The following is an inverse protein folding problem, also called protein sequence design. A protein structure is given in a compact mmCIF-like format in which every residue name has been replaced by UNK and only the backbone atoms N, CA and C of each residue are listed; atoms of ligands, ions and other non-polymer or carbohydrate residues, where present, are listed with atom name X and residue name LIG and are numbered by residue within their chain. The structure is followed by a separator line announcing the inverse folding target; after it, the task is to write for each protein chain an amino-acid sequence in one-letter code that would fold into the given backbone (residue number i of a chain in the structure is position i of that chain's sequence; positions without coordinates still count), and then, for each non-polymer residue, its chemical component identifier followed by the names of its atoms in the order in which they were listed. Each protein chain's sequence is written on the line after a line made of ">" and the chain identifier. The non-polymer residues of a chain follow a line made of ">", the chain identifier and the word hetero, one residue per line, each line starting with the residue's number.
data_IF_218717596738
#
_entry.id   IF_218717596738
#
_cell.length_a   1.000
_cell.length_b   1.000
_cell.length_c   1.000
_cell.angle_alpha   90.00
_cell.angle_beta   90.00
_cell.angle_gamma   90.00
#
_symmetry.space_group_name_H-M   'P 1'
#
loop_
_entity.id
_entity.type
_entity.pdbx_description
1 polymer ?
#
# COMPACT_ATOMS: atom_id res chain seq x y z
N UNK A 1 21.31 0.65 20.77
CA UNK A 1 21.98 -1.15 20.80
C UNK A 1 23.19 -1.36 20.54
N UNK A 2 23.80 -2.45 21.39
CA UNK A 2 25.18 -2.52 21.45
C UNK A 2 25.81 -3.20 19.74
N UNK A 3 26.90 -2.76 19.18
CA UNK A 3 26.98 -3.30 17.84
C UNK A 3 27.67 -4.83 18.15
N UNK A 4 28.14 -4.67 18.98
CA UNK A 4 28.74 -6.68 18.90
C UNK A 4 27.72 -7.35 19.67
N UNK A 5 26.63 -7.10 19.95
CA UNK A 5 25.29 -8.16 20.13
C UNK A 5 24.65 -7.96 18.69
N UNK A 6 24.50 -7.17 17.70
CA UNK A 6 23.84 -7.62 16.80
C UNK A 6 24.44 -8.63 15.72
N UNK A 7 26.13 -8.12 15.81
CA UNK A 7 26.83 -9.22 14.64
C UNK A 7 26.11 -10.79 15.29
N UNK A 8 26.14 -11.10 16.76
CA UNK A 8 25.82 -12.34 16.86
C UNK A 8 24.24 -12.47 16.77
N UNK A 9 23.78 -12.32 16.49
CA UNK A 9 22.38 -12.16 16.60
C UNK A 9 21.86 -12.47 14.65
N UNK A 10 22.30 -11.44 13.57
CA UNK A 10 21.81 -11.34 12.56
C UNK A 10 22.50 -12.54 12.30
N UNK A 11 24.19 -13.24 12.24
CA UNK A 11 24.50 -14.67 11.97
C UNK A 11 23.29 -15.75 12.03
N UNK A 12 22.97 -15.50 13.49
CA UNK A 12 21.66 -16.76 13.73
C UNK A 12 21.35 -17.41 12.72
N UNK A 13 20.70 -18.91 11.95
CA UNK A 13 20.06 -19.55 10.97
C UNK A 13 18.78 -19.25 11.46
N UNK A 14 18.27 -19.15 11.82
CA UNK A 14 16.84 -18.97 12.58
C UNK A 14 16.59 -17.56 12.54
N UNK A 15 17.12 -16.51 12.77
CA UNK A 15 16.88 -15.32 13.08
C UNK A 15 16.07 -14.31 12.12
N UNK A 16 14.99 -13.83 12.60
CA UNK A 16 13.73 -12.95 11.66
C UNK A 16 14.07 -11.86 11.39
N UNK A 17 14.67 -11.73 10.07
CA UNK A 17 14.73 -10.72 9.66
C UNK A 17 14.19 -9.22 9.82
N UNK A 18 12.62 -9.25 10.02
CA UNK A 18 11.75 -8.57 10.18
C UNK A 18 12.28 -7.63 12.02
N UNK A 19 12.17 -8.77 12.81
CA UNK A 19 12.38 -8.27 14.18
C UNK A 19 13.73 -8.83 15.00
N UNK A 20 14.72 -9.28 14.47
CA UNK A 20 15.57 -9.99 14.82
C UNK A 20 15.12 -11.19 16.26
N UNK A 21 14.15 -11.55 15.96
CA UNK A 21 14.19 -12.76 17.27
C UNK A 21 15.02 -13.99 16.49
N UNK A 22 15.24 -15.13 17.24
CA UNK A 22 15.58 -16.26 16.83
C UNK A 22 14.29 -17.33 16.80
N UNK A 23 13.78 -17.34 16.32
CA UNK A 23 12.24 -17.78 15.83
C UNK A 23 12.13 -17.78 14.10
N UNK A 24 12.58 -17.65 13.32
CA UNK A 24 12.15 -17.35 12.00
C UNK A 24 12.15 -18.90 11.65
N UNK A 25 10.79 -19.02 11.30
CA UNK A 25 10.40 -20.60 10.55
C UNK A 25 9.64 -20.60 8.89
N UNK A 26 9.34 -19.02 8.44
CA UNK A 26 8.77 -18.85 7.33
C UNK A 26 10.00 -18.17 6.56
N UNK A 27 9.94 -18.53 5.14
CA UNK A 27 11.15 -18.25 4.10
C UNK A 27 10.28 -16.60 3.45
N UNK A 28 11.14 -16.02 3.66
CA UNK A 28 10.40 -14.60 3.30
C UNK A 28 10.84 -14.99 1.06
N UNK A 29 11.34 -15.92 0.65
CA UNK A 29 11.41 -15.03 -0.57
C UNK A 29 10.48 -17.11 -1.20
N UNK A 30 9.76 -17.83 -0.40
CA UNK A 30 9.03 -18.65 -1.35
C UNK A 30 7.37 -17.80 -1.24
N UNK A 31 6.88 -18.73 -1.77
CA UNK A 31 5.35 -18.30 -2.49
C UNK A 31 4.85 -19.80 -1.51
N UNK A 32 4.28 -18.81 -0.55
CA UNK A 32 2.35 -19.70 -0.01
C UNK A 32 1.46 -19.35 -0.42
N UNK A 33 0.43 -20.28 -0.53
CA UNK A 33 -0.57 -20.64 -0.66
C UNK A 33 -1.38 -20.84 0.86
N UNK A 34 -2.48 -19.35 0.73
CA UNK A 34 -3.21 -19.40 1.86
C UNK A 34 -4.66 -20.37 2.00
N UNK A 35 -5.29 -19.99 2.93
CA UNK A 35 -6.58 -20.97 2.95
C UNK A 35 -7.42 -20.98 1.67
N UNK A 36 -7.33 -19.45 1.39
CA UNK A 36 -8.23 -19.06 0.57
C UNK A 36 -7.82 -18.81 -1.04
N UNK A 37 -6.83 -19.50 -1.05
CA UNK A 37 -6.63 -19.84 -2.42
C UNK A 37 -5.15 -18.52 -2.86
N UNK A 38 -5.26 -17.54 -2.56
CA UNK A 38 -4.18 -16.35 -2.48
C UNK A 38 -2.48 -16.81 -2.44
N UNK A 39 -1.63 -16.63 -3.51
CA UNK A 39 -0.54 -16.63 -3.31
C UNK A 39 -0.32 -15.83 -2.39
N UNK A 40 1.05 -15.55 -1.43
CA UNK A 40 1.85 -14.69 -0.72
C UNK A 40 3.38 -14.74 -1.05
N UNK A 41 3.78 -14.31 -1.28
CA UNK A 41 5.49 -13.96 -1.13
C UNK A 41 5.56 -12.87 -0.14
N UNK A 42 6.41 -13.21 1.14
CA UNK A 42 6.41 -12.04 1.62
C UNK A 42 7.48 -10.72 2.19
N UNK A 43 8.17 -11.26 0.95
CA UNK A 43 9.33 -10.10 0.36
C UNK A 43 8.44 -9.19 -0.35
N UNK A 44 7.98 -9.37 -0.86
CA UNK A 44 7.30 -8.96 -1.97
C UNK A 44 5.99 -8.11 -1.26
N UNK A 45 5.15 -8.06 0.13
CA UNK A 45 4.52 -7.86 1.08
C UNK A 45 5.55 -7.03 1.51
N UNK A 46 6.36 -6.68 2.31
CA UNK A 46 7.55 -5.73 2.37
C UNK A 46 7.69 -4.45 1.79
N UNK A 47 8.16 -4.77 0.05
CA UNK A 47 8.03 -4.30 -0.65
C UNK A 47 6.78 -3.05 -0.95
N UNK A 48 5.93 -4.33 -1.11
CA UNK A 48 4.66 -3.21 -1.44
C UNK A 48 4.12 -2.27 -0.27
N UNK A 49 3.64 -2.83 0.71
CA UNK A 49 3.42 -2.31 2.14
C UNK A 49 4.41 -1.13 2.43
N UNK A 50 5.97 -1.55 2.65
CA UNK A 50 6.57 -0.73 2.96
C UNK A 50 7.82 0.33 2.51
N UNK A 51 7.69 -0.40 1.07
CA UNK A 51 8.93 0.12 0.15
C UNK A 51 10.57 -0.29 0.88
N UNK A 52 10.10 -1.52 1.13
CA UNK A 52 11.40 -2.20 2.03
C UNK A 52 11.79 -3.13 1.08
N UNK A 53 13.02 -3.46 0.39
CA UNK A 53 14.16 -4.33 -0.29
C UNK A 53 14.84 -4.91 0.62
N UNK A 54 14.96 -6.44 0.36
CA UNK A 54 15.78 -7.23 1.60
C UNK A 54 17.08 -7.10 0.61
N UNK A 55 17.62 -6.39 1.60
CA UNK A 55 19.50 -6.15 1.32
C UNK A 55 20.15 -7.73 1.77
N UNK A 56 21.12 -8.09 0.42
CA UNK A 56 21.86 -9.50 0.96
C UNK A 56 21.15 -10.99 1.36
N UNK A 57 20.31 -10.92 1.00
CA UNK A 57 18.77 -11.83 0.69
C UNK A 57 19.26 -13.49 0.44
N UNK A 58 20.63 -13.05 -0.95
CA UNK A 58 20.71 -13.96 -1.43
C UNK A 58 22.71 -14.63 -1.10
N UNK A 59 23.09 -13.66 -0.17
CA UNK A 59 24.26 -14.02 0.38
C UNK A 59 23.90 -15.82 1.01
N UNK A 60 24.62 -16.31 1.19
CA UNK A 60 24.97 -17.67 1.70
C UNK A 60 24.97 -17.97 2.98
N UNK A 61 25.39 -16.59 4.19
CA UNK A 61 24.39 -17.00 5.71
C UNK A 61 23.76 -15.85 6.10
N UNK A 62 23.24 -15.34 5.00
CA UNK A 62 22.49 -14.36 5.66
C UNK A 62 20.99 -15.28 5.66
N UNK A 63 20.03 -15.04 6.75
CA UNK A 63 18.74 -15.46 7.26
C UNK A 63 18.10 -14.87 5.96
N UNK A 64 17.33 -16.22 5.72
CA UNK A 64 15.82 -15.77 4.70
C UNK A 64 14.58 -15.83 5.38
N UNK A 65 14.55 -15.91 6.70
CA UNK A 65 13.26 -16.14 7.70
C UNK A 65 12.71 -15.16 8.02
N UNK A 66 11.61 -15.32 8.66
CA UNK A 66 10.53 -14.30 9.42
C UNK A 66 9.19 -14.93 10.35
N UNK A 67 10.01 -15.04 11.45
CA UNK A 67 8.85 -15.44 12.62
C UNK A 67 7.22 -15.28 11.94
N UNK A 68 6.38 -16.21 13.35
CA UNK A 68 4.96 -15.82 12.77
C UNK A 68 4.04 -15.06 12.96
N UNK A 69 5.02 -14.32 14.27
CA UNK A 69 4.23 -12.99 14.98
C UNK A 69 4.81 -11.76 13.58
N UNK A 70 5.87 -11.52 12.61
CA UNK A 70 5.99 -11.18 11.87
C UNK A 70 5.38 -10.92 10.77
N UNK A 71 4.84 -12.26 9.97
CA UNK A 71 3.82 -13.29 9.30
C UNK A 71 2.58 -12.39 9.59
N UNK A 72 2.15 -12.70 10.61
CA UNK A 72 0.59 -12.06 10.67
C UNK A 72 0.67 -10.37 10.88
N UNK A 73 1.52 -9.89 11.21
CA UNK A 73 1.73 -8.58 10.98
C UNK A 73 2.03 -8.15 9.40
N UNK A 74 2.66 -8.79 8.48
CA UNK A 74 2.78 -8.41 7.05
C UNK A 74 1.34 -8.84 6.69
N UNK A 75 0.26 -10.20 6.69
CA UNK A 75 -0.89 -10.25 6.06
C UNK A 75 -1.84 -8.75 6.78
N UNK A 76 -1.58 -8.65 7.65
CA UNK A 76 -2.41 -7.56 8.60
C UNK A 76 -2.23 -6.34 7.83
N UNK A 77 -0.29 -6.00 7.54
CA UNK A 77 -0.62 -4.82 6.54
C UNK A 77 -0.97 -4.76 5.22
N UNK A 78 -0.81 -5.75 4.68
CA UNK A 78 -1.43 -5.95 3.35
C UNK A 78 -2.70 -5.59 3.38
N UNK A 79 -3.91 -6.37 3.98
CA UNK A 79 -5.08 -6.14 4.02
C UNK A 79 -5.26 -5.04 4.48
N UNK A 80 -4.76 -3.87 5.25
CA UNK A 80 -4.91 -2.59 5.87
C UNK A 80 -4.56 -1.68 4.26
N UNK A 81 -3.54 -2.02 3.45
CA UNK A 81 -2.70 -1.47 2.60
C UNK A 81 -4.27 -1.21 1.80
N UNK A 82 -4.57 -2.37 1.22
CA UNK A 82 -6.06 -2.30 0.27
C UNK A 82 -6.98 -1.94 0.83
N UNK A 83 -6.70 -2.04 2.02
CA UNK A 83 -8.34 -1.11 2.28
C UNK A 83 -8.12 0.68 1.88
N UNK A 84 -6.98 0.98 2.40
CA UNK A 84 -6.45 2.05 2.33
C UNK A 84 -6.59 2.69 0.69
N UNK A 85 -5.89 1.72 0.09
CA UNK A 85 -6.28 2.30 -1.47
C UNK A 85 -7.43 1.88 -2.28
N UNK A 86 -8.14 1.47 -1.69
CA UNK A 86 -10.12 1.19 -2.14
C UNK A 86 -10.38 2.59 -1.56
N UNK A 87 -10.19 3.22 -0.04
CA UNK A 87 -11.02 3.97 0.74
C UNK A 87 -10.66 4.96 -0.17
N UNK A 88 -9.42 5.57 -0.65
CA UNK A 88 -8.89 6.39 -1.23
C UNK A 88 -9.46 6.67 -2.96
N UNK A 89 -8.91 5.23 -3.66
CA UNK A 89 -9.93 5.41 -4.71
C UNK A 89 -11.55 6.04 -4.51
N UNK A 90 -12.30 5.67 -3.73
CA UNK A 90 -13.64 5.67 -3.68
C UNK A 90 -13.63 7.12 -3.69
N UNK A 91 -12.94 7.85 -2.35
CA UNK A 91 -12.92 9.06 -2.26
C UNK A 91 -12.23 10.19 -3.71
N UNK A 92 -11.54 10.08 -4.29
CA UNK A 92 -11.24 10.50 -5.22
C UNK A 92 -12.34 10.27 -6.77
N UNK A 93 -13.08 9.06 -6.89
CA UNK A 93 -14.19 8.94 -7.90
C UNK A 93 -15.43 9.87 -7.25
N UNK A 94 -15.71 10.03 -5.90
CA UNK A 94 -16.63 11.13 -5.50
C UNK A 94 -16.67 12.19 -5.44
N UNK A 95 -15.06 12.67 -5.63
CA UNK A 95 -14.44 14.27 -5.52
C UNK A 95 -14.69 14.61 -7.26
N UNK A 96 -14.04 13.90 -8.00
CA UNK A 96 -14.49 13.88 -9.76
C UNK A 96 -15.35 13.89 -10.24
N UNK A 97 -16.82 13.46 -9.75
CA UNK A 97 -17.83 13.21 -10.47
C UNK A 97 -18.30 14.89 -9.86
N UNK A 98 -18.35 14.73 -8.28
CA UNK A 98 -18.36 16.09 -7.89
C UNK A 98 -18.37 17.77 -8.72
N UNK A 99 -16.63 17.65 -8.84
CA UNK A 99 -16.27 18.59 -9.65
C UNK A 99 -16.86 18.88 -10.94
N UNK A 100 -16.95 17.37 -11.71
CA UNK A 100 -18.17 17.75 -13.19
C UNK A 100 -19.20 18.12 -12.73
N UNK A 101 -19.98 17.71 -11.84
CA UNK A 101 -21.43 18.37 -11.27
C UNK A 101 -21.43 20.00 -11.33
N UNK A 102 -20.31 20.67 -10.55
CA UNK A 102 -19.81 21.72 -10.04
C UNK A 102 -19.71 22.94 -11.19
N UNK A 103 -19.03 22.25 -12.19
CA UNK A 103 -18.62 22.81 -13.20
C UNK A 103 -19.73 22.58 -14.72
N UNK A 104 -20.28 21.82 -14.94
CA UNK A 104 -21.66 21.99 -15.56
C UNK A 104 -23.00 22.88 -14.67
N UNK A 105 -22.75 23.30 -13.95
CA UNK A 105 -23.76 23.92 -13.25
C UNK A 105 -23.19 25.00 -13.90
N UNK A 106 -21.87 26.01 -13.15
CA UNK A 106 -21.23 27.10 -13.48
C UNK A 106 -21.08 27.55 -15.06
N UNK A 107 -21.36 26.29 -15.96
CA UNK A 107 -21.24 26.54 -17.62
C UNK A 107 -23.26 26.61 -18.07
N UNK A 108 -23.60 26.06 -17.45
CA UNK A 108 -25.15 26.09 -17.81
C UNK A 108 -25.61 27.64 -17.16
N UNK A 109 -25.01 28.21 -15.95
CA UNK A 109 -25.29 29.42 -15.58
C UNK A 109 -25.12 30.54 -16.19
N UNK A 110 -23.69 30.16 -16.74
CA UNK A 110 -22.70 31.26 -17.05
C UNK A 110 -23.66 31.62 -18.85
N UNK A 111 -24.25 30.40 -19.45
CA UNK A 111 -25.16 30.33 -20.90
C UNK A 111 -26.95 30.86 -20.31
N UNK A 112 -27.15 30.69 -19.66
CA UNK A 112 -28.30 31.15 -19.50
C UNK A 112 -28.60 32.87 -18.80
N UNK A 113 -26.89 33.64 -18.23
CA UNK A 113 -26.71 34.91 -18.48
C UNK A 113 -26.93 35.32 -19.58
N UNK A 114 -25.52 34.69 -20.45
CA UNK A 114 -25.79 35.35 -21.47
C UNK A 114 -27.04 35.35 -22.50
N UNK A 115 -27.72 34.67 -22.62
CA UNK A 115 -29.02 34.50 -23.07
C UNK A 115 -30.22 35.35 -22.69
N UNK A 116 -30.47 35.56 -21.23
CA UNK A 116 -30.79 36.62 -20.84
C UNK A 116 -30.43 38.27 -21.17
N UNK A 117 -29.68 38.45 -21.22
CA UNK A 117 -28.37 39.60 -21.82
C UNK A 117 -28.93 39.68 -23.17
N UNK A 118 -28.65 38.63 -24.01
CA UNK A 118 -29.12 39.29 -25.85
C UNK A 118 -30.77 39.30 -25.69
N UNK A 119 -31.44 39.25 -24.90
CA UNK A 119 -32.99 39.03 -24.90
C UNK A 119 -33.55 40.43 -24.30
N UNK A 120 -32.96 41.31 -23.16
CA UNK A 120 -32.74 42.36 -22.71
C UNK A 120 -32.25 43.45 -23.68
N UNK A 121 -31.28 43.04 -24.72
CA UNK A 121 -30.99 43.78 -25.52
C UNK A 121 -31.36 44.38 -26.93
N UNK A 122 -32.67 43.39 -27.09
CA UNK A 122 -33.56 43.09 -28.40
C UNK A 122 -34.53 44.30 -28.29
N UNK A 123 -34.87 44.83 -27.53
CA UNK A 123 -35.93 45.40 -26.95
C UNK A 123 -36.00 47.08 -27.18
N UNK A 124 -35.12 47.48 -27.03
CA UNK A 124 -34.38 49.01 -27.02
C UNK A 124 -33.84 48.86 -28.70
#
# INVERSE_FOLDING_TARGET
>A
MDMANISSWVLKPDVCRCCLSGSGTWDLTAAYITDAGTKEVFANILQHCFGVSLSYINEVDASRLVCDLCVNQLRGASSFHDQVVRADKSFSQYWTVKKDKDLNIRENVDDAYVKESIRDNLYD
#
